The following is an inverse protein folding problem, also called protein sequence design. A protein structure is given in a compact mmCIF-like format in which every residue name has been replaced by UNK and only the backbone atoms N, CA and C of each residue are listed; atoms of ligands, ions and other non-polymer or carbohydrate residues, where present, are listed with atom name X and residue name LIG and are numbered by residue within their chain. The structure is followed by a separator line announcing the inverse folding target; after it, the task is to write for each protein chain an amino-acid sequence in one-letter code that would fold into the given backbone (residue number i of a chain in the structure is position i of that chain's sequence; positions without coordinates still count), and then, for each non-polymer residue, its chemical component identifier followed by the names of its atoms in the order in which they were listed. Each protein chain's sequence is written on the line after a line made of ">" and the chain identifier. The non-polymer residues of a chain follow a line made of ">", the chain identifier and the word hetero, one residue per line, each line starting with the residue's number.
data_IF_807066225432
#
_entry.id   IF_807066225432
#
_cell.length_a   1.000
_cell.length_b   1.000
_cell.length_c   1.000
_cell.angle_alpha   90.00
_cell.angle_beta   90.00
_cell.angle_gamma   90.00
#
_symmetry.space_group_name_H-M   'P 1'
#
loop_
_entity.id
_entity.type
_entity.pdbx_description
1 polymer ?
#
# COMPACT_ATOMS: atom_id res chain seq x y z
N UNK A 1 14.31 10.93 -12.96
CA UNK A 1 13.92 9.66 -12.06
C UNK A 1 14.69 8.15 -11.85
N UNK A 2 14.53 8.01 -13.57
CA UNK A 2 14.90 6.73 -14.06
C UNK A 2 16.14 5.97 -13.23
N UNK A 3 17.50 7.16 -13.56
CA UNK A 3 18.42 6.45 -13.23
C UNK A 3 19.02 6.39 -10.86
N UNK A 4 17.74 7.42 -10.54
CA UNK A 4 17.47 7.37 -9.30
C UNK A 4 17.01 5.65 -8.60
N UNK A 5 15.94 5.41 -9.53
CA UNK A 5 15.26 4.27 -9.37
C UNK A 5 16.35 3.32 -9.82
N UNK A 6 17.42 2.66 -10.86
CA UNK A 6 18.30 1.78 -11.04
C UNK A 6 18.70 1.61 -9.88
N UNK A 7 19.69 2.81 -9.48
CA UNK A 7 20.51 2.65 -8.82
C UNK A 7 19.60 2.24 -6.75
N UNK A 8 18.51 2.16 -6.91
CA UNK A 8 17.69 1.83 -5.50
C UNK A 8 17.37 0.65 -5.55
N UNK A 9 17.28 0.18 -7.10
CA UNK A 9 17.32 -1.80 -7.18
C UNK A 9 18.19 -2.29 -7.35
N UNK A 10 19.07 -1.97 -7.40
CA UNK A 10 20.50 -2.23 -7.17
C UNK A 10 21.36 -2.54 -6.11
N UNK A 11 20.61 -1.61 -5.34
CA UNK A 11 20.98 -1.56 -3.79
C UNK A 11 19.95 -2.06 -2.95
N UNK A 12 18.78 -2.28 -3.28
CA UNK A 12 17.41 -3.46 -3.08
C UNK A 12 18.86 -4.99 -3.40
N UNK A 13 19.14 -5.28 -4.39
CA UNK A 13 19.21 -6.72 -4.81
C UNK A 13 20.85 -6.78 -3.78
N UNK A 14 21.59 -5.64 -3.50
CA UNK A 14 22.79 -6.21 -3.14
C UNK A 14 22.23 -6.31 -1.21
N UNK A 15 21.48 -5.65 -0.79
CA UNK A 15 21.52 -5.01 0.93
C UNK A 15 19.50 -5.60 0.82
N UNK A 16 18.78 -6.81 0.95
CA UNK A 16 18.08 -6.96 1.18
C UNK A 16 17.89 -6.97 2.53
N UNK A 17 17.74 -6.27 3.76
CA UNK A 17 17.70 -5.82 5.09
C UNK A 17 16.24 -5.62 4.93
N UNK A 18 15.43 -6.05 5.87
CA UNK A 18 14.15 -5.50 6.27
C UNK A 18 14.02 -4.05 6.65
N UNK A 19 14.93 -3.28 6.92
CA UNK A 19 15.04 -2.11 7.31
C UNK A 19 15.61 -1.25 6.03
N UNK A 20 16.32 -1.89 4.89
CA UNK A 20 15.99 -1.01 3.38
C UNK A 20 14.57 -1.27 2.62
N UNK A 21 14.49 -2.56 2.71
CA UNK A 21 12.86 -2.60 2.40
C UNK A 21 12.32 -1.65 2.85
N UNK A 22 11.90 -1.26 4.34
CA UNK A 22 10.96 -0.08 4.73
C UNK A 22 11.33 1.04 4.31
N UNK A 23 12.00 1.13 4.20
CA UNK A 23 13.04 2.80 3.95
C UNK A 23 12.45 2.65 2.20
N UNK A 24 12.27 2.31 1.84
CA UNK A 24 12.36 1.91 0.36
C UNK A 24 10.86 1.94 0.14
N UNK A 25 9.89 1.06 0.60
CA UNK A 25 8.30 1.24 0.89
C UNK A 25 8.20 2.40 1.07
N UNK A 26 8.46 3.23 2.30
CA UNK A 26 7.93 4.48 2.65
C UNK A 26 8.52 5.95 1.78
N UNK A 27 9.72 5.50 0.90
CA UNK A 27 10.38 6.40 -0.12
C UNK A 27 9.01 6.80 -1.09
N UNK A 28 8.80 5.22 -1.61
CA UNK A 28 8.03 5.26 -2.86
C UNK A 28 5.91 5.21 -2.28
N UNK A 29 5.84 5.15 -1.48
CA UNK A 29 4.68 5.61 -0.44
C UNK A 29 4.52 7.09 -0.43
N UNK A 30 5.67 7.53 -0.14
CA UNK A 30 5.47 9.27 -0.64
C UNK A 30 5.00 9.79 -1.94
N UNK A 31 6.43 9.17 -2.49
CA UNK A 31 5.86 9.39 -3.89
C UNK A 31 4.72 9.37 -4.77
N UNK A 32 4.03 8.32 -4.34
CA UNK A 32 2.34 8.26 -4.31
C UNK A 32 1.43 8.82 -4.13
N UNK A 33 1.88 9.18 -2.60
CA UNK A 33 0.63 10.20 -2.02
C UNK A 33 1.21 11.66 -3.16
N UNK A 34 2.27 11.92 -3.37
CA UNK A 34 2.15 13.35 -4.35
C UNK A 34 2.06 13.46 -5.07
N UNK A 35 2.38 12.40 -6.04
CA UNK A 35 2.37 11.97 -7.76
C UNK A 35 1.43 11.11 -8.39
N UNK A 36 0.91 10.34 -7.60
CA UNK A 36 -0.06 9.36 -8.04
C UNK A 36 0.28 7.94 -7.99
N UNK A 37 -0.33 7.01 -8.09
CA UNK A 37 0.65 5.55 -8.20
C UNK A 37 0.27 5.43 -9.70
N UNK A 38 -0.08 5.62 -10.90
CA UNK A 38 -0.14 5.68 -12.43
C UNK A 38 1.78 6.30 -12.60
N UNK A 39 1.90 7.45 -11.79
CA UNK A 39 3.42 8.19 -11.91
C UNK A 39 4.37 7.04 -11.44
N UNK A 40 4.15 6.74 -10.31
CA UNK A 40 5.21 5.43 -10.14
C UNK A 40 5.14 4.05 -10.99
N UNK A 41 4.14 3.61 -11.68
CA UNK A 41 3.99 2.32 -12.47
C UNK A 41 5.22 2.88 -13.51
N UNK A 42 4.62 4.19 -14.05
CA UNK A 42 5.13 4.36 -15.68
C UNK A 42 6.82 4.63 -15.46
N UNK A 43 6.86 5.50 -14.31
CA UNK A 43 8.58 5.59 -13.97
C UNK A 43 9.39 4.55 -13.88
N UNK A 44 8.71 3.51 -12.96
CA UNK A 44 9.82 1.93 -12.63
C UNK A 44 9.22 1.07 -13.86
N UNK A 45 8.12 1.24 -14.91
CA UNK A 45 8.09 0.63 -15.91
C UNK A 45 8.94 1.07 -17.27
N UNK A 46 9.49 2.22 -17.04
CA UNK A 46 10.68 2.76 -17.86
C UNK A 46 12.20 2.30 -18.03
N UNK A 47 12.06 1.49 -16.89
CA UNK A 47 13.79 1.27 -16.78
C UNK A 47 13.18 -0.70 -17.16
N UNK A 48 12.64 -1.19 -16.40
CA UNK A 48 12.07 -2.99 -17.51
C UNK A 48 10.55 -2.91 -17.52
N UNK A 49 9.97 -3.26 -18.68
CA UNK A 49 8.56 -3.53 -18.60
C UNK A 49 8.27 -4.28 -17.70
N UNK A 50 7.04 -4.32 -17.12
CA UNK A 50 6.14 -5.19 -15.85
C UNK A 50 6.88 -5.03 -14.30
N UNK A 51 8.07 -4.73 -14.58
CA UNK A 51 8.77 -4.44 -12.76
C UNK A 51 8.14 -3.77 -11.92
N UNK A 52 7.21 -3.33 -12.42
CA UNK A 52 6.52 -2.47 -11.16
C UNK A 52 5.25 -3.25 -10.32
N UNK A 53 4.69 -4.36 -11.19
CA UNK A 53 4.32 -5.25 -10.86
C UNK A 53 5.21 -6.59 -9.97
N UNK A 54 6.30 -6.88 -10.51
CA UNK A 54 7.51 -7.64 -9.91
C UNK A 54 7.58 -6.95 -8.31
N UNK A 55 8.20 -5.61 -8.60
CA UNK A 55 8.62 -4.76 -7.11
C UNK A 55 7.42 -5.30 -6.31
N UNK A 56 5.99 -5.26 -6.81
CA UNK A 56 4.67 -5.29 -6.02
C UNK A 56 4.66 -6.26 -4.94
N UNK A 57 4.72 -7.52 -5.69
CA UNK A 57 4.74 -9.12 -5.67
C UNK A 57 5.99 -9.08 -4.61
N UNK A 58 7.41 -8.69 -5.07
CA UNK A 58 8.47 -9.37 -4.38
C UNK A 58 8.48 -8.36 -3.00
N UNK A 59 8.82 -7.04 -3.06
CA UNK A 59 8.85 -6.28 -2.12
C UNK A 59 7.73 -5.24 -1.29
N UNK A 60 7.24 -4.69 -2.28
CA UNK A 60 5.50 -3.76 -1.64
C UNK A 60 5.22 -4.38 -0.50
N UNK A 61 3.80 -5.81 -1.02
CA UNK A 61 3.14 -6.07 -0.90
C UNK A 61 3.80 -6.88 0.75
N UNK A 62 4.86 -7.64 0.85
CA UNK A 62 5.84 -8.42 1.93
C UNK A 62 6.05 -7.39 2.61
N UNK A 63 6.66 -6.00 2.29
CA UNK A 63 7.02 -5.21 3.57
C UNK A 63 6.33 -4.13 3.79
N UNK A 64 4.84 -4.37 4.11
CA UNK A 64 3.55 -3.71 4.47
C UNK A 64 3.80 -3.59 5.70
N UNK A 65 3.66 -5.63 6.07
CA UNK A 65 3.31 -6.04 7.29
C UNK A 65 4.45 -5.72 8.34
N UNK A 66 6.01 -5.04 7.81
CA UNK A 66 6.78 -4.80 8.60
C UNK A 66 6.71 -3.37 9.16
N UNK A 67 6.15 -2.33 8.34
CA UNK A 67 5.21 -0.81 9.18
C UNK A 67 4.77 -0.93 10.41
N UNK A 68 5.80 -1.57 11.35
CA UNK A 68 5.27 -1.48 12.89
C UNK A 68 5.22 0.04 13.20
N UNK A 69 5.51 1.10 12.70
CA UNK A 69 6.45 2.29 13.38
C UNK A 69 5.20 3.42 13.30
N UNK A 70 5.93 4.96 13.37
CA UNK A 70 4.79 5.92 14.30
C UNK A 70 3.56 5.90 13.22
N UNK A 71 2.81 6.52 14.01
CA UNK A 71 1.21 6.35 13.44
C UNK A 71 1.06 7.24 11.93
N UNK A 72 2.68 8.26 11.93
CA UNK A 72 2.16 9.17 10.19
C UNK A 72 3.19 8.10 8.97
N UNK A 73 3.96 7.13 9.53
CA UNK A 73 4.38 6.58 8.63
C UNK A 73 3.42 5.09 8.14
N UNK A 74 2.59 4.75 8.82
CA UNK A 74 1.65 3.77 9.16
C UNK A 74 0.54 4.61 7.98
N UNK A 75 0.59 5.47 8.30
CA UNK A 75 -0.58 6.44 8.12
C UNK A 75 -0.49 6.87 6.43
N UNK A 76 0.80 6.90 5.93
CA UNK A 76 1.08 7.30 5.01
C UNK A 76 1.67 5.82 3.95
N UNK A 77 1.74 4.90 4.39
CA UNK A 77 1.63 3.66 4.18
C UNK A 77 0.46 2.84 3.35
N UNK A 78 -0.19 3.27 3.91
CA UNK A 78 -1.64 2.80 4.38
C UNK A 78 -2.42 3.27 3.46
N UNK A 79 -2.28 5.33 3.00
CA UNK A 79 -2.63 5.86 2.43
C UNK A 79 -2.11 5.49 0.45
N UNK A 80 -1.26 5.29 0.70
CA UNK A 80 -0.20 5.14 -0.63
C UNK A 80 -1.11 3.95 -1.26
N UNK A 81 -0.73 2.65 -0.44
CA UNK A 81 -0.90 1.32 -0.91
C UNK A 81 -2.65 1.42 -0.90
N UNK A 82 -3.56 1.96 -0.71
CA UNK A 82 -4.80 2.39 -1.43
C UNK A 82 -4.84 3.35 -2.32
N UNK A 83 -4.20 4.09 -2.62
CA UNK A 83 -3.69 4.45 -3.88
C UNK A 83 -3.55 3.62 -4.90
N UNK A 84 -2.60 3.11 -4.52
CA UNK A 84 -1.92 1.91 -5.70
C UNK A 84 -3.01 1.05 -6.21
N UNK A 85 -3.65 0.40 -5.01
CA UNK A 85 -4.82 -0.79 -5.27
C UNK A 85 -6.12 0.25 -6.37
N UNK A 86 -6.46 1.71 -6.37
CA UNK A 86 -7.21 1.98 -7.23
C UNK A 86 -6.74 2.12 -8.66
N UNK A 87 -5.28 1.94 -8.66
CA UNK A 87 -4.62 2.16 -10.20
C UNK A 87 -4.51 0.75 -11.03
N UNK A 88 -4.36 -0.47 -9.51
CA UNK A 88 -4.33 -1.70 -10.54
C UNK A 88 -5.73 -2.10 -11.03
N UNK A 89 -5.24 -2.73 -12.08
CA UNK A 89 -6.43 -3.17 -13.02
C UNK A 89 -6.55 -4.96 -12.95
N UNK A 90 -7.38 -5.03 -11.57
CA UNK A 90 -7.36 -6.29 -11.08
C UNK A 90 -8.51 -7.59 -12.48
N UNK A 91 -9.17 -7.11 -13.48
CA UNK A 91 -10.12 -7.49 -14.44
C UNK A 91 -9.11 -8.19 -15.51
N UNK A 92 -8.09 -7.73 -15.23
CA UNK A 92 -7.36 -8.30 -16.40
C UNK A 92 -7.21 -9.59 -16.98
N UNK A 93 -6.66 -10.22 -16.09
CA UNK A 93 -6.48 -11.31 -15.63
C UNK A 93 -6.34 -12.41 -14.21
N UNK A 94 -6.68 -13.43 -14.09
CA UNK A 94 -6.84 -14.13 -12.56
C UNK A 94 -4.93 -13.47 -11.86
N UNK A 95 -4.37 -13.85 -12.44
CA UNK A 95 -3.14 -12.91 -11.63
C UNK A 95 -2.82 -11.61 -11.45
N UNK A 96 -3.52 -10.92 -12.01
CA UNK A 96 -3.75 -9.19 -11.60
C UNK A 96 -5.05 -9.48 -10.39
N UNK A 97 -6.03 -10.09 -10.15
CA UNK A 97 -7.23 -10.46 -9.76
C UNK A 97 -6.52 -10.58 -7.97
N UNK A 98 -5.97 -12.05 -8.43
CA UNK A 98 -5.04 -12.37 -6.88
C UNK A 98 -4.11 -11.43 -6.23
N UNK A 99 -3.29 -11.06 -6.71
CA UNK A 99 -2.41 -9.38 -6.73
C UNK A 99 -2.94 -8.43 -5.95
N UNK A 100 -4.43 -7.72 -6.68
CA UNK A 100 -4.92 -7.04 -5.65
C UNK A 100 -5.45 -7.78 -4.52
N UNK A 101 -6.32 -9.00 -4.44
CA UNK A 101 -6.76 -9.42 -3.44
C UNK A 101 -5.12 -9.23 -2.09
N UNK A 102 -4.43 -9.85 -2.59
CA UNK A 102 -3.31 -10.05 -1.72
C UNK A 102 -2.91 -8.16 -1.38
N UNK A 103 -3.06 -7.23 -2.10
CA UNK A 103 -2.63 -6.18 -1.84
C UNK A 103 -3.86 -5.38 -0.86
N UNK A 104 -5.13 -5.76 -0.87
CA UNK A 104 -6.18 -5.30 -0.07
C UNK A 104 -5.90 -6.26 1.39
N UNK A 105 -5.33 -7.11 1.59
CA UNK A 105 -5.28 -8.08 2.48
C UNK A 105 -4.27 -7.71 3.28
N UNK A 106 -3.10 -7.13 2.55
CA UNK A 106 -2.04 -6.38 3.20
C UNK A 106 -2.28 -4.97 4.16
N UNK A 107 -3.12 -4.51 3.09
CA UNK A 107 -3.55 -3.15 3.49
C UNK A 107 -4.64 -2.84 4.76
N UNK A 108 -5.73 -3.96 4.68
CA UNK A 108 -6.45 -4.07 6.07
C UNK A 108 -5.97 -4.47 7.52
N UNK A 109 -4.82 -5.41 7.28
CA UNK A 109 -4.15 -5.78 8.05
C UNK A 109 -2.75 -4.18 8.35
N UNK A 110 -2.60 -3.46 7.33
CA UNK A 110 -1.64 -2.84 8.22
C UNK A 110 -2.46 -1.46 9.14
N UNK A 111 -4.09 -0.61 7.94
CA UNK A 111 -4.79 -0.04 8.99
C UNK A 111 -5.69 -0.18 10.53
N UNK A 112 -5.74 -2.00 10.53
CA UNK A 112 -6.25 -2.37 11.55
C UNK A 112 -4.73 -2.42 12.71
N UNK A 113 -3.74 -2.55 12.35
CA UNK A 113 -2.71 -2.93 13.40
C UNK A 113 -2.80 -2.00 14.09
N UNK A 114 -2.82 -2.18 15.35
CA UNK A 114 -2.70 -1.40 16.62
C UNK A 114 -1.62 -0.75 16.68
N UNK A 115 -1.81 1.07 17.16
CA UNK A 115 -0.69 1.56 17.51
C UNK A 115 0.10 1.29 18.61
N UNK A 116 1.31 1.29 17.95
CA UNK A 116 2.22 1.10 19.18
C UNK A 116 2.94 2.39 19.63
N UNK A 117 2.91 2.31 21.00
CA UNK A 117 3.75 3.45 21.55
C UNK A 117 5.17 3.76 21.37
N UNK A 118 5.90 4.51 20.98
CA UNK A 118 6.85 5.07 21.23
C UNK A 118 7.92 4.04 21.07
N UNK A 119 8.76 3.87 20.07
CA UNK A 119 9.81 2.87 19.72
C UNK A 119 11.33 3.55 19.31
N UNK A 120 11.96 4.10 20.24
CA UNK A 120 13.09 5.49 19.23
C UNK A 120 14.34 4.04 18.88
N UNK A 121 14.04 4.16 17.37
CA UNK A 121 15.26 3.18 17.23
C UNK A 121 15.49 3.18 16.34
N UNK A 122 16.76 3.92 16.16
CA UNK A 122 17.93 3.69 14.99
C UNK A 122 18.51 4.50 13.77
N UNK A 123 19.68 4.94 13.52
CA UNK A 123 19.97 5.64 12.40
C UNK A 123 19.58 6.41 11.26
N UNK A 124 20.84 7.57 10.82
CA UNK A 124 20.71 8.98 10.59
C UNK A 124 19.50 9.01 9.51
N UNK A 125 20.30 8.01 8.28
CA UNK A 125 19.26 7.73 7.07
C UNK A 125 17.95 7.18 7.57
N UNK A 126 17.37 6.72 8.76
CA UNK A 126 16.21 6.22 8.80
C UNK A 126 15.26 7.67 9.79
N UNK A 127 16.30 8.40 9.94
CA UNK A 127 15.78 9.94 11.03
C UNK A 127 15.17 10.77 9.39
N UNK A 128 16.16 10.98 8.54
CA UNK A 128 15.69 11.68 7.30
C UNK A 128 14.31 11.68 6.98
N UNK A 129 14.17 10.11 6.49
CA UNK A 129 12.66 9.98 5.87
C UNK A 129 11.88 10.19 7.25
N UNK A 130 11.77 9.53 8.03
CA UNK A 130 10.99 9.81 9.16
C UNK A 130 10.91 11.24 9.73
N UNK A 131 11.99 12.14 9.87
CA UNK A 131 11.61 13.28 10.13
C UNK A 131 10.97 14.29 8.71
N UNK A 132 11.08 13.49 7.62
CA UNK A 132 10.26 14.44 6.62
C UNK A 132 9.12 14.09 6.43
N UNK A 133 8.67 12.73 6.84
CA UNK A 133 7.31 12.15 7.15
C UNK A 133 6.41 12.69 8.34
N UNK A 134 7.15 13.06 9.25
CA UNK A 134 6.56 13.82 10.47
C UNK A 134 6.47 15.09 10.54
N UNK A 135 7.65 15.90 10.06
CA UNK A 135 7.70 17.07 9.67
C UNK A 135 6.39 17.90 8.93
N UNK A 136 5.89 16.85 7.75
CA UNK A 136 4.78 17.58 6.92
C UNK A 136 3.72 16.27 6.64
N UNK A 137 2.85 16.28 6.99
CA UNK A 137 1.73 15.28 6.47
C UNK A 137 1.33 15.58 5.41
N UNK A 138 1.73 14.54 4.61
CA UNK A 138 1.94 14.79 3.01
C UNK A 138 -0.04 13.90 2.36
N UNK A 139 -0.20 13.07 3.88
CA UNK A 139 -1.78 12.35 3.65
C UNK A 139 -2.92 13.50 4.54
N UNK A 140 -2.02 14.92 4.68
CA UNK A 140 -3.17 15.80 5.61
C UNK A 140 -4.83 15.90 5.74
N UNK A 141 -5.18 15.89 3.92
CA UNK A 141 -6.03 15.70 3.53
C UNK A 141 -7.09 14.07 3.82
N UNK A 142 -6.44 13.08 4.63
CA UNK A 142 -6.76 12.13 4.53
C UNK A 142 -6.99 11.83 6.10
N UNK A 143 -8.05 12.10 7.32
CA UNK A 143 -7.77 11.83 8.58
C UNK A 143 -8.16 10.41 8.60
N UNK A 144 -8.73 9.46 8.28
CA UNK A 144 -8.98 8.11 8.95
C UNK A 144 -8.60 7.24 7.82
N UNK A 145 -7.54 6.60 7.81
CA UNK A 145 -6.71 5.54 6.47
C UNK A 145 -7.99 4.58 6.43
N UNK A 146 -8.50 4.23 7.60
CA UNK A 146 -9.49 3.03 7.34
C UNK A 146 -10.90 3.72 7.02
N UNK A 147 -11.16 4.77 6.61
CA UNK A 147 -12.24 5.53 5.82
C UNK A 147 -11.85 5.49 4.87
N UNK A 148 -10.60 5.84 4.34
CA UNK A 148 -10.30 6.62 2.95
C UNK A 148 -10.11 4.67 2.09
N UNK A 149 -9.63 3.85 2.66
CA UNK A 149 -9.52 2.45 2.40
C UNK A 149 -10.77 2.16 2.00
N UNK A 150 -11.72 1.74 3.03
CA UNK A 150 -13.34 1.49 2.30
C UNK A 150 -13.92 1.98 1.27
N UNK A 151 -13.78 3.52 1.04
CA UNK A 151 -14.31 4.62 0.29
C UNK A 151 -13.47 4.28 -1.75
N UNK A 152 -12.35 3.99 -1.11
CA UNK A 152 -11.84 3.56 -2.36
C UNK A 152 -12.09 2.36 -3.05
N UNK A 153 -12.16 1.45 -2.17
CA UNK A 153 -12.57 -0.36 -2.83
C UNK A 153 -14.09 -0.18 -3.18
N UNK A 154 -15.17 0.91 -2.14
CA UNK A 154 -16.69 0.76 -2.75
C UNK A 154 -16.67 1.44 -3.86
N UNK A 155 -15.58 2.55 -4.36
CA UNK A 155 -15.80 3.26 -5.14
C UNK A 155 -15.44 2.45 -6.54
N UNK A 156 -14.48 1.86 -6.51
CA UNK A 156 -13.90 0.70 -7.56
C UNK A 156 -15.38 -0.04 -7.97
N UNK A 157 -15.69 -0.96 -6.74
CA UNK A 157 -16.72 -1.68 -6.67
C UNK A 157 -18.38 -1.10 -7.56
N UNK A 158 -18.21 -0.20 -7.49
CA UNK A 158 -19.49 0.47 -8.39
C UNK A 158 -18.95 0.62 -9.89
N UNK A 159 -17.73 0.93 -9.99
CA UNK A 159 -17.33 1.22 -11.42
C UNK A 159 -17.40 -0.17 -12.44
N UNK A 160 -16.90 -0.79 -11.60
CA UNK A 160 -16.19 -2.42 -11.84
C UNK A 160 -17.18 -3.74 -11.32
N UNK A 161 -17.88 -4.40 -12.50
CA UNK A 161 -18.26 -5.48 -12.69
C UNK A 161 -18.71 -6.14 -10.79
N UNK A 162 -19.62 -5.44 -10.38
CA UNK A 162 -19.99 -6.21 -9.28
C UNK A 162 -19.91 -7.46 -9.17
N UNK A 163 -19.55 -8.20 -8.09
CA UNK A 163 -19.37 -9.88 -7.97
C UNK A 163 -17.92 -10.16 -7.96
N UNK A 164 -17.11 -9.54 -9.00
CA UNK A 164 -15.88 -9.74 -9.34
C UNK A 164 -14.85 -9.40 -7.80
N UNK A 165 -15.24 -8.22 -7.34
CA UNK A 165 -14.62 -8.13 -6.31
C UNK A 165 -15.18 -8.86 -4.91
N UNK A 166 -16.10 -9.56 -4.91
CA UNK A 166 -16.34 -10.13 -3.91
C UNK A 166 -15.96 -11.99 -4.03
N UNK A 167 -15.82 -12.06 -5.25
CA UNK A 167 -14.69 -13.20 -5.52
C UNK A 167 -13.49 -13.29 -4.89
N UNK A 168 -12.48 -12.27 -5.22
CA UNK A 168 -11.02 -11.42 -4.88
C UNK A 168 -11.38 -11.64 -3.68
N UNK A 169 -12.02 -11.00 -2.99
CA UNK A 169 -12.27 -10.72 -1.26
C UNK A 169 -12.29 -12.42 -0.73
N UNK A 170 -13.17 -13.29 -1.16
CA UNK A 170 -13.65 -14.20 -0.75
C UNK A 170 -12.31 -15.13 -1.01
N UNK A 171 -11.50 -15.12 -2.04
CA UNK A 171 -10.58 -16.08 -2.44
C UNK A 171 -9.33 -15.96 -1.78
N UNK A 172 -8.71 -14.19 -1.49
CA UNK A 172 -7.71 -12.91 -0.95
C UNK A 172 -7.47 -13.28 -0.17
N UNK A 173 -8.28 -12.63 0.83
CA UNK A 173 -8.18 -12.24 2.22
C UNK A 173 -8.20 -13.77 3.27
N UNK A 174 -7.50 -13.30 4.41
CA UNK A 174 -7.45 -14.20 5.36
C UNK A 174 -8.82 -13.94 6.46
N UNK A 175 -9.29 -15.04 6.56
CA UNK A 175 -10.59 -15.42 7.31
C UNK A 175 -10.30 -13.95 8.22
N UNK A 176 -9.59 -13.58 9.43
CA UNK A 176 -9.60 -12.10 10.18
C UNK A 176 -10.05 -10.87 9.33
N UNK A 177 -9.38 -10.88 8.53
CA UNK A 177 -9.25 -9.60 7.55
C UNK A 177 -10.71 -9.74 6.83
N UNK A 178 -11.43 -10.40 6.40
CA UNK A 178 -12.81 -10.65 6.06
C UNK A 178 -13.55 -10.80 6.82
N UNK A 179 -13.61 -10.62 8.37
CA UNK A 179 -14.28 -10.41 9.43
C UNK A 179 -14.02 -8.81 9.71
N UNK A 180 -12.82 -7.97 9.30
CA UNK A 180 -12.81 -7.12 9.37
C UNK A 180 -13.23 -5.74 8.83
N UNK A 181 -13.01 -6.22 7.37
CA UNK A 181 -13.36 -5.37 6.37
C UNK A 181 -15.22 -5.67 6.28
N UNK A 182 -15.59 -6.62 6.49
CA UNK A 182 -17.05 -6.82 6.67
C UNK A 182 -17.41 -5.21 7.65
N UNK A 183 -16.95 -5.54 9.04
CA UNK A 183 -17.38 -4.31 10.36
C UNK A 183 -16.96 -3.32 9.66
N UNK A 184 -15.31 -2.98 8.73
CA UNK A 184 -14.94 -1.62 8.14
C UNK A 184 -16.19 -1.01 7.59
N UNK A 185 -16.70 -1.56 6.61
CA UNK A 185 -18.00 -1.40 5.60
C UNK A 185 -19.31 -0.77 5.80
N UNK A 186 -19.50 -1.98 7.47
CA UNK A 186 -20.61 -1.39 7.88
C UNK A 186 -20.17 0.06 8.53
N UNK A 187 -19.32 -0.12 9.07
CA UNK A 187 -19.02 0.86 10.38
C UNK A 187 -19.29 2.09 9.61
N UNK A 188 -18.34 2.29 8.19
CA UNK A 188 -18.20 3.46 7.18
C UNK A 188 -19.45 3.44 6.29
N UNK A 189 -20.47 3.11 6.25
CA UNK A 189 -21.57 2.66 5.62
C UNK A 189 -21.47 2.78 4.19
N UNK A 190 -20.39 1.98 3.98
CA UNK A 190 -20.06 1.75 2.37
C UNK A 190 -20.85 0.78 1.94
N UNK A 191 -21.93 0.91 0.50
CA UNK A 191 -22.00 -0.09 -0.04
C UNK A 191 -20.92 -1.09 -1.05
N UNK A 192 -20.00 -1.98 -0.05
CA UNK A 192 -19.03 -2.95 -0.22
C UNK A 192 -20.01 -4.00 -0.92
N UNK A 193 -20.35 -3.85 -2.11
CA UNK A 193 -21.61 -4.98 -2.59
C UNK A 193 -21.55 -6.21 -1.49
N UNK A 194 -22.64 -6.27 -0.81
CA UNK A 194 -23.80 -7.52 -0.48
C UNK A 194 -24.64 -7.49 -1.25
#
# INVERSE_FOLDING_TARGET
>A
MEHLLKVLFQLCQSNRTVKFQKALLLFFSLLVVVKGGGYLEESINSIQENLFLDFLHAIWIPSLKSIMGENHERKLAAVAATKVLGDLKYHQNPQAATRWGKMLNSVISLVLCPEKTEDVGDSENSLIIHNAIRKEDHAEGIKDPKEHLVHAVSHLSRLDHPGMLQSIIAENLDQPNKVAWDQLCTAYKASCGF
#
